data_IF_710442736937
#
_entry.id   IF_710442736937
#
_cell.length_a   1.000
_cell.length_b   1.000
_cell.length_c   1.000
_cell.angle_alpha   90.00
_cell.angle_beta   90.00
_cell.angle_gamma   90.00
#
_symmetry.space_group_name_H-M   'P 1'
#
loop_
_entity.id
_entity.type
_entity.pdbx_description
1 polymer ?
#
# COMPACT_ATOMS: atom_id res chain seq x y z
N UNK A 1 -12.50 -32.50 -2.66
CA UNK A 1 -13.49 -32.15 -2.07
C UNK A 1 -12.55 -31.69 -0.86
N UNK A 2 -13.29 -30.42 -0.15
CA UNK A 2 -12.27 -30.00 1.30
C UNK A 2 -13.45 -30.75 2.40
N UNK A 3 -12.66 -31.73 3.27
CA UNK A 3 -13.72 -32.16 4.48
C UNK A 3 -12.58 -31.56 5.74
N UNK A 4 -13.35 -31.71 6.92
CA UNK A 4 -12.18 -31.55 8.09
C UNK A 4 -11.63 -32.63 8.84
N UNK A 5 -11.15 -33.55 8.03
CA UNK A 5 -10.24 -35.10 8.25
C UNK A 5 -8.92 -34.06 7.84
N UNK A 6 -7.96 -34.76 8.58
CA UNK A 6 -6.96 -34.57 8.18
C UNK A 6 -6.25 -35.50 6.56
N UNK A 7 -5.84 -34.89 5.59
CA UNK A 7 -5.30 -35.18 4.35
C UNK A 7 -7.06 -35.17 3.51
N UNK A 8 -7.79 -34.06 3.56
CA UNK A 8 -8.61 -34.22 2.28
C UNK A 8 -7.98 -34.09 1.20
N UNK A 9 -8.72 -34.82 0.20
CA UNK A 9 -8.27 -34.33 -1.58
C UNK A 9 -7.92 -32.99 -1.86
N UNK A 10 -8.57 -31.88 -1.39
CA UNK A 10 -8.28 -30.31 -1.66
C UNK A 10 -7.10 -30.70 -1.06
N UNK A 11 -6.92 -30.52 0.39
CA UNK A 11 -5.67 -29.74 1.32
C UNK A 11 -4.06 -30.89 0.36
N UNK A 12 -4.39 -32.06 -0.29
CA UNK A 12 -3.32 -32.71 -0.38
C UNK A 12 -3.08 -32.11 -2.22
N UNK A 13 -3.83 -31.72 -2.57
CA UNK A 13 -3.86 -30.99 -4.31
C UNK A 13 -3.06 -29.83 -3.71
N UNK A 14 -3.54 -28.82 -2.87
CA UNK A 14 -3.28 -27.73 -2.80
C UNK A 14 -1.87 -27.90 -1.93
N UNK A 15 -1.00 -28.90 -1.16
CA UNK A 15 0.18 -29.13 -1.05
C UNK A 15 0.70 -28.84 -2.08
N UNK A 16 0.41 -30.14 -2.76
CA UNK A 16 1.30 -30.33 -3.89
C UNK A 16 1.76 -29.15 -4.87
N UNK A 17 0.27 -28.22 -5.30
CA UNK A 17 0.46 -27.33 -6.46
C UNK A 17 1.06 -26.17 -5.31
N UNK A 18 2.09 -25.87 -4.00
CA UNK A 18 2.50 -25.06 -3.53
C UNK A 18 4.06 -25.42 -3.62
N UNK A 19 4.35 -26.76 -3.12
CA UNK A 19 5.72 -27.46 -3.63
C UNK A 19 5.96 -27.51 -4.72
N UNK A 20 5.14 -27.35 -5.85
CA UNK A 20 5.78 -27.58 -7.50
C UNK A 20 4.85 -26.70 -8.16
N UNK A 21 5.13 -26.27 -9.20
CA UNK A 21 4.98 -26.11 -10.83
C UNK A 21 5.15 -26.82 -11.64
N UNK A 22 4.65 -27.84 -12.40
CA UNK A 22 4.44 -28.82 -13.49
C UNK A 22 5.76 -29.59 -12.33
N UNK A 23 7.32 -29.72 -13.30
CA UNK A 23 8.11 -30.54 -12.58
C UNK A 23 9.76 -30.10 -11.49
N UNK A 24 9.16 -28.59 -11.74
CA UNK A 24 9.38 -27.35 -11.11
C UNK A 24 9.52 -27.51 -9.62
N UNK A 25 10.06 -26.79 -8.42
CA UNK A 25 10.05 -26.18 -7.14
C UNK A 25 9.08 -24.88 -7.23
N UNK A 26 8.06 -24.65 -6.71
CA UNK A 26 7.83 -23.55 -6.64
C UNK A 26 8.34 -22.31 -5.85
N UNK A 27 8.82 -21.30 -6.59
CA UNK A 27 9.10 -20.31 -5.85
C UNK A 27 8.43 -19.16 -5.30
N UNK A 28 7.76 -18.63 -5.77
CA UNK A 28 6.65 -17.51 -5.63
C UNK A 28 5.27 -17.98 -4.62
N UNK A 29 5.77 -18.52 -3.56
CA UNK A 29 4.55 -19.74 -2.50
C UNK A 29 3.93 -18.74 -1.73
N UNK A 30 4.52 -17.81 -1.54
CA UNK A 30 3.35 -16.70 -0.17
C UNK A 30 2.10 -15.82 -1.30
N UNK A 31 2.40 -15.67 -2.51
CA UNK A 31 1.35 -15.33 -3.53
C UNK A 31 -0.18 -16.39 -3.56
N UNK A 32 0.22 -17.22 -3.12
CA UNK A 32 -1.11 -18.35 -3.26
C UNK A 32 -1.85 -18.52 -2.14
N UNK A 33 -3.11 -18.43 -2.23
CA UNK A 33 -4.38 -19.61 -1.50
C UNK A 33 -5.26 -20.20 -2.35
N UNK A 34 -5.80 -20.99 -1.63
CA UNK A 34 -6.80 -21.74 -2.15
C UNK A 34 -8.17 -21.81 -2.21
N UNK A 35 -8.87 -22.23 -3.87
CA UNK A 35 -10.47 -22.54 -2.99
C UNK A 35 -10.58 -23.81 -3.13
N UNK A 36 -11.32 -24.13 -2.02
CA UNK A 36 -11.76 -25.74 -2.15
C UNK A 36 -12.90 -25.93 -1.91
N UNK A 37 -14.03 -26.89 -2.71
CA UNK A 37 -15.31 -26.99 -2.78
C UNK A 37 -15.52 -28.08 -1.31
N UNK A 38 -16.63 -27.40 -0.94
CA UNK A 38 -17.27 -28.27 0.28
C UNK A 38 -17.51 -29.52 -0.52
N UNK A 39 -17.29 -30.43 0.71
CA UNK A 39 -17.87 -32.15 0.09
C UNK A 39 -19.25 -32.07 0.36
N UNK A 40 -20.06 -31.57 0.79
CA UNK A 40 -21.71 -32.49 0.35
C UNK A 40 -22.22 -31.52 -0.56
N UNK A 41 -21.88 -30.02 -0.43
CA UNK A 41 -22.16 -29.20 -1.72
C UNK A 41 -21.38 -29.50 -3.40
N UNK A 42 -20.18 -30.44 -2.98
CA UNK A 42 -19.63 -30.92 -4.08
C UNK A 42 -20.67 -32.56 -4.99
N UNK A 43 -20.80 -33.28 -3.85
CA UNK A 43 -21.89 -34.44 -4.19
C UNK A 43 -23.64 -33.77 -4.89
N UNK A 44 -23.88 -32.61 -4.19
CA UNK A 44 -25.01 -31.93 -4.54
C UNK A 44 -24.49 -31.48 -6.38
N UNK A 45 -23.75 -30.65 -6.40
CA UNK A 45 -23.29 -29.98 -7.94
C UNK A 45 -23.15 -31.30 -9.04
N UNK A 46 -22.22 -32.17 -8.23
CA UNK A 46 -22.16 -33.46 -9.20
C UNK A 46 -23.41 -34.18 -9.38
N UNK A 47 -24.08 -34.20 -9.01
CA UNK A 47 -25.83 -35.11 -9.10
C UNK A 47 -26.29 -33.77 -10.32
N UNK A 48 -26.68 -32.59 -10.13
CA UNK A 48 -27.06 -31.63 -10.67
C UNK A 48 -26.50 -31.62 -12.14
N UNK A 49 -25.22 -31.97 -12.17
CA UNK A 49 -24.17 -31.51 -13.65
C UNK A 49 -24.30 -33.07 -14.12
N UNK A 50 -24.65 -34.20 -13.53
CA UNK A 50 -25.02 -35.33 -14.26
C UNK A 50 -26.35 -35.24 -14.86
N UNK A 51 -27.25 -34.80 -14.36
CA UNK A 51 -29.01 -34.31 -15.11
C UNK A 51 -28.79 -33.82 -16.05
N UNK A 52 -28.40 -32.40 -15.94
CA UNK A 52 -27.16 -31.54 -17.21
C UNK A 52 -27.17 -32.35 -18.63
N UNK A 53 -26.14 -32.80 -18.00
CA UNK A 53 -25.24 -34.08 -19.31
C UNK A 53 -26.14 -34.82 -19.62
N UNK A 54 -26.62 -35.45 -19.10
CA UNK A 54 -28.32 -36.38 -19.50
C UNK A 54 -28.93 -35.88 -20.17
N UNK A 55 -29.75 -34.81 -20.03
CA UNK A 55 -30.91 -33.78 -21.01
C UNK A 55 -30.20 -33.02 -21.85
N UNK A 56 -28.46 -32.76 -21.98
CA UNK A 56 -27.95 -32.51 -23.09
C UNK A 56 -27.31 -33.36 -23.85
N UNK A 57 -27.30 -34.72 -23.44
CA UNK A 57 -27.56 -36.11 -24.15
C UNK A 57 -28.53 -35.94 -25.25
N UNK A 58 -29.46 -36.25 -24.64
CA UNK A 58 -30.75 -36.46 -24.83
C UNK A 58 -31.40 -35.40 -25.94
N UNK A 59 -31.25 -34.18 -26.02
CA UNK A 59 -31.10 -33.16 -26.87
C UNK A 59 -30.39 -33.35 -28.22
N UNK A 60 -28.96 -33.65 -27.83
CA UNK A 60 -28.71 -33.89 -29.52
C UNK A 60 -28.93 -35.23 -29.94
N UNK A 61 -29.09 -36.13 -29.30
CA UNK A 61 -29.59 -37.42 -30.22
C UNK A 61 -31.04 -37.57 -30.23
N UNK A 62 -32.05 -36.14 -30.43
CA UNK A 62 -33.18 -35.93 -30.80
C UNK A 62 -33.34 -36.93 -31.69
N UNK A 63 -32.72 -36.91 -33.34
CA UNK A 63 -33.35 -37.48 -34.24
C UNK A 63 -32.79 -39.24 -34.08
N UNK A 64 -31.98 -39.56 -33.44
CA UNK A 64 -31.75 -41.30 -33.00
C UNK A 64 -32.34 -41.41 -31.99
N UNK A 65 -33.03 -40.82 -31.36
CA UNK A 65 -34.17 -41.30 -30.53
C UNK A 65 -35.66 -41.12 -31.00
N UNK A 66 -35.61 -40.70 -32.22
CA UNK A 66 -37.13 -40.77 -32.91
C UNK A 66 -38.19 -39.39 -31.95
N UNK A 67 -37.36 -38.54 -31.03
CA UNK A 67 -38.26 -37.96 -30.33
C UNK A 67 -39.54 -36.56 -31.04
N UNK A 68 -40.55 -37.11 -30.99
CA UNK A 68 -41.37 -36.12 -31.07
C UNK A 68 -41.24 -33.94 -31.01
N UNK A 69 -42.24 -33.44 -31.40
CA UNK A 69 -41.66 -32.45 -31.56
C UNK A 69 -42.22 -31.95 -29.84
N UNK A 70 -43.03 -32.37 -28.96
CA UNK A 70 -43.35 -32.14 -27.92
C UNK A 70 -42.46 -32.60 -26.90
N UNK A 71 -41.91 -34.00 -26.86
CA UNK A 71 -40.63 -34.20 -26.45
C UNK A 71 -39.25 -33.75 -26.94
N UNK A 72 -39.32 -32.93 -27.87
CA UNK A 72 -38.09 -32.56 -27.91
C UNK A 72 -38.18 -30.92 -27.09
N UNK A 73 -39.05 -30.60 -27.24
CA UNK A 73 -39.47 -29.13 -26.02
C UNK A 73 -39.51 -29.56 -24.14
N UNK A 74 -39.93 -30.84 -24.47
CA UNK A 74 -39.90 -30.60 -23.18
C UNK A 74 -38.13 -31.34 -22.67
N UNK A 75 -37.81 -32.09 -23.33
CA UNK A 75 -36.04 -31.75 -22.99
C UNK A 75 -35.39 -30.84 -23.19
N UNK A 76 -35.40 -29.67 -23.69
CA UNK A 76 -35.16 -28.66 -23.63
C UNK A 76 -35.29 -27.63 -22.49
N UNK A 77 -36.64 -27.73 -22.16
CA UNK A 77 -36.95 -27.12 -20.87
C UNK A 77 -36.34 -27.56 -19.89
N UNK A 78 -35.99 -28.96 -19.57
CA UNK A 78 -35.25 -29.60 -18.64
C UNK A 78 -34.26 -29.55 -18.45
N UNK A 79 -33.88 -29.70 -19.84
CA UNK A 79 -31.84 -29.26 -19.61
C UNK A 79 -31.50 -28.08 -19.25
N UNK A 80 -32.68 -27.13 -19.79
CA UNK A 80 -32.43 -25.37 -19.18
C UNK A 80 -32.22 -24.85 -18.00
N UNK A 81 -33.84 -26.41 -17.00
CA UNK A 81 -34.10 -26.15 -15.52
C UNK A 81 -32.71 -26.55 -14.92
N UNK A 82 -32.05 -27.67 -15.76
CA UNK A 82 -30.85 -28.24 -15.33
C UNK A 82 -29.37 -27.59 -14.99
N UNK A 83 -29.03 -27.01 -15.94
CA UNK A 83 -28.36 -25.49 -16.33
C UNK A 83 -28.33 -24.67 -14.77
N UNK A 84 -29.71 -24.17 -15.09
CA UNK A 84 -30.09 -23.48 -13.87
C UNK A 84 -29.71 -23.81 -12.59
N UNK A 85 -29.85 -24.92 -11.86
CA UNK A 85 -29.46 -25.45 -11.16
C UNK A 85 -27.99 -25.96 -11.05
N UNK A 86 -27.20 -26.07 -12.07
CA UNK A 86 -25.81 -26.06 -12.32
C UNK A 86 -25.13 -24.84 -12.04
N UNK A 87 -25.63 -23.98 -12.44
CA UNK A 87 -25.16 -22.16 -12.23
C UNK A 87 -25.49 -21.83 -10.64
N UNK A 88 -26.66 -22.30 -10.35
CA UNK A 88 -26.76 -21.76 -8.79
C UNK A 88 -25.92 -21.95 -7.91
N UNK A 89 -25.77 -23.77 -7.87
CA UNK A 89 -25.08 -24.40 -6.68
C UNK A 89 -23.41 -24.24 -6.82
N UNK A 90 -23.12 -23.41 -8.20
CA UNK A 90 -21.48 -23.66 -8.38
C UNK A 90 -20.75 -22.83 -7.57
N UNK A 91 -21.43 -21.60 -7.35
CA UNK A 91 -20.76 -20.46 -6.31
C UNK A 91 -20.99 -21.14 -4.75
N UNK A 92 -22.08 -21.88 -4.98
CA UNK A 92 -22.27 -22.35 -3.48
C UNK A 92 -21.56 -23.72 -3.00
N UNK A 93 -20.90 -24.37 -3.93
CA UNK A 93 -20.18 -25.18 -3.71
C UNK A 93 -18.16 -25.43 -3.20
N UNK A 94 -18.06 -23.80 -3.76
CA UNK A 94 -16.58 -23.20 -3.08
C UNK A 94 -16.89 -22.53 -2.22
N UNK A 95 -16.67 -23.09 -0.95
CA UNK A 95 -16.54 -22.24 0.36
C UNK A 95 -15.81 -22.36 0.94
N UNK A 96 -14.54 -22.91 0.69
CA UNK A 96 -13.29 -23.19 1.80
C UNK A 96 -12.06 -22.43 1.35
N UNK A 97 -11.67 -21.24 2.20
CA UNK A 97 -10.81 -20.97 1.72
C UNK A 97 -9.56 -21.57 2.34
N UNK A 98 -8.39 -22.05 1.83
CA UNK A 98 -7.17 -22.58 1.95
C UNK A 98 -5.80 -21.70 1.92
N UNK A 99 -5.50 -21.00 3.03
CA UNK A 99 -4.39 -20.43 3.27
C UNK A 99 -2.87 -20.78 3.63
N UNK A 100 -1.88 -20.92 2.93
CA UNK A 100 -1.03 -21.86 3.56
C UNK A 100 -0.24 -20.42 4.43
N UNK A 101 0.74 -20.63 5.42
CA UNK A 101 1.65 -19.62 6.55
C UNK A 101 2.31 -20.08 7.32
N UNK A 102 3.60 -19.89 7.50
CA UNK A 102 4.44 -20.34 8.34
C UNK A 102 4.74 -19.14 9.72
N UNK A 103 5.26 -19.59 10.81
CA UNK A 103 5.64 -18.62 11.67
C UNK A 103 6.72 -18.20 12.05
N UNK A 104 7.86 -18.76 11.29
CA UNK A 104 9.15 -18.50 11.20
C UNK A 104 9.96 -19.21 10.18
N UNK A 105 11.33 -19.20 9.36
CA UNK A 105 12.09 -19.75 8.48
C UNK A 105 12.22 -21.31 8.66
N UNK A 106 12.06 -21.83 9.83
CA UNK A 106 12.21 -23.45 10.29
C UNK A 106 10.96 -23.51 11.02
N UNK A 107 10.19 -23.19 11.08
CA UNK A 107 8.68 -23.51 11.43
C UNK A 107 8.10 -24.67 9.99
N UNK A 108 7.17 -25.78 10.76
CA UNK A 108 6.45 -26.15 9.62
C UNK A 108 5.30 -25.04 8.96
N UNK A 109 5.39 -25.51 7.70
CA UNK A 109 3.69 -24.76 6.94
C UNK A 109 2.73 -25.27 7.79
N UNK A 110 1.70 -24.33 7.99
CA UNK A 110 0.34 -24.21 8.72
C UNK A 110 -0.39 -24.14 7.49
N UNK A 111 -1.40 -24.81 7.49
CA UNK A 111 -2.75 -24.54 6.68
C UNK A 111 -3.94 -24.23 7.53
N UNK A 112 -4.29 -22.76 6.96
CA UNK A 112 -5.61 -22.13 7.67
C UNK A 112 -6.64 -22.35 6.78
N UNK A 113 -7.93 -23.20 7.07
CA UNK A 113 -9.01 -23.60 6.44
C UNK A 113 -10.05 -22.91 7.20
N UNK A 114 -10.88 -21.74 6.30
CA UNK A 114 -11.82 -20.65 7.03
C UNK A 114 -12.72 -21.01 5.53
N UNK A 115 -13.90 -21.33 6.39
CA UNK A 115 -15.16 -21.04 5.63
C UNK A 115 -15.98 -20.11 4.50
N UNK A 116 -15.99 -19.57 3.73
CA UNK A 116 -16.78 -18.32 2.98
C UNK A 116 -18.36 -18.04 3.27
N UNK A 117 -18.45 -17.21 3.26
CA UNK A 117 -19.87 -16.91 3.55
C UNK A 117 -20.20 -15.55 2.60
N UNK A 118 -21.51 -15.84 2.41
CA UNK A 118 -22.27 -14.57 1.60
C UNK A 118 -22.82 -14.87 0.15
N UNK A 119 -23.01 -13.98 -0.43
CA UNK A 119 -23.47 -14.13 -1.88
C UNK A 119 -22.71 -13.55 -3.25
N UNK A 120 -21.79 -12.63 -2.37
CA UNK A 120 -20.77 -11.99 -3.29
C UNK A 120 -20.28 -12.78 -4.39
N UNK A 121 -19.58 -12.95 -5.54
CA UNK A 121 -18.42 -13.74 -6.34
C UNK A 121 -17.39 -13.84 -5.75
N UNK A 122 -16.83 -15.40 -5.96
CA UNK A 122 -16.16 -15.91 -5.17
C UNK A 122 -14.86 -15.53 -4.63
N UNK A 123 -14.07 -14.69 -5.62
CA UNK A 123 -12.78 -13.67 -5.47
C UNK A 123 -12.72 -12.68 -4.21
N UNK A 124 -14.34 -12.03 -4.44
CA UNK A 124 -14.44 -10.95 -3.81
C UNK A 124 -14.84 -11.68 -1.86
N UNK A 125 -15.81 -12.63 -1.96
CA UNK A 125 -15.47 -13.04 -0.62
C UNK A 125 -14.39 -13.49 -0.30
N UNK A 126 -13.53 -14.33 -1.23
CA UNK A 126 -12.11 -14.83 -0.91
C UNK A 126 -10.85 -13.42 -0.38
N UNK A 127 -11.04 -12.39 -0.86
CA UNK A 127 -10.68 -11.55 -0.59
C UNK A 127 -11.22 -10.66 0.47
N UNK A 128 -12.25 -10.50 0.81
CA UNK A 128 -12.76 -9.73 1.79
C UNK A 128 -12.23 -10.71 3.21
N UNK A 129 -12.83 -11.87 3.29
CA UNK A 129 -12.27 -12.61 4.53
C UNK A 129 -10.73 -12.91 4.57
N UNK A 130 -9.87 -12.64 3.18
CA UNK A 130 -8.27 -12.66 3.78
C UNK A 130 -7.68 -11.73 4.23
N UNK A 131 -8.49 -10.35 4.28
CA UNK A 131 -8.21 -8.85 4.68
C UNK A 131 -8.66 -9.31 6.34
N UNK A 132 -10.16 -9.49 6.44
CA UNK A 132 -10.52 -9.91 7.55
C UNK A 132 -10.01 -10.66 8.43
N UNK A 133 -9.27 -11.41 8.48
CA UNK A 133 -8.49 -12.61 9.00
C UNK A 133 -6.75 -11.94 9.14
N UNK A 134 -6.55 -11.00 8.56
CA UNK A 134 -5.27 -10.67 8.49
C UNK A 134 -4.38 -11.62 7.42
N UNK A 135 -4.65 -12.48 6.43
CA UNK A 135 -4.22 -13.25 5.85
C UNK A 135 -4.01 -12.74 4.12
N UNK A 136 -4.42 -11.12 4.41
CA UNK A 136 -3.50 -10.56 2.90
C UNK A 136 -3.13 -8.87 3.90
N UNK A 137 -2.54 -8.29 3.48
CA UNK A 137 -2.05 -6.99 4.07
C UNK A 137 -2.45 -5.73 2.88
N UNK A 138 -3.26 -5.10 3.14
CA UNK A 138 -3.17 -4.09 1.79
C UNK A 138 -2.84 -2.83 2.59
N UNK A 139 -1.85 -2.37 3.61
CA UNK A 139 -1.28 -1.36 4.22
C UNK A 139 -0.36 -2.14 5.26
N UNK A 140 1.23 -1.45 4.44
CA UNK A 140 2.22 -1.74 5.31
C UNK A 140 2.92 -0.74 6.67
N UNK A 141 3.09 -0.88 7.39
CA UNK A 141 3.79 0.45 7.77
C UNK A 141 5.18 0.09 7.73
N UNK A 142 5.90 0.93 7.68
CA UNK A 142 7.46 1.38 7.91
C UNK A 142 8.18 0.83 8.83
N UNK A 143 7.77 1.31 10.10
CA UNK A 143 8.19 0.53 11.04
C UNK A 143 8.05 -1.46 11.12
N UNK A 144 7.20 -1.20 10.94
CA UNK A 144 6.40 -3.03 10.67
C UNK A 144 7.73 -3.35 10.03
N UNK A 145 7.70 -2.64 8.68
CA UNK A 145 8.34 -3.27 7.62
C UNK A 145 10.06 -3.23 8.17
N UNK A 146 10.50 -2.35 9.06
CA UNK A 146 11.58 -2.16 9.44
C UNK A 146 11.57 -3.35 10.48
N UNK A 147 11.19 -3.64 11.02
CA UNK A 147 11.29 -5.32 11.89
C UNK A 147 11.13 -6.63 11.27
N UNK A 148 10.15 -5.88 10.00
CA UNK A 148 10.78 -7.75 9.61
C UNK A 148 12.18 -7.80 9.15
N UNK A 149 12.32 -6.52 8.39
CA UNK A 149 13.55 -6.78 8.09
C UNK A 149 14.99 -6.93 8.94
N UNK A 150 14.77 -6.38 10.30
CA UNK A 150 15.56 -6.84 11.32
C UNK A 150 15.28 -8.32 11.82
N UNK A 151 13.72 -9.13 12.06
CA UNK A 151 13.82 -10.16 12.51
C UNK A 151 14.22 -11.24 11.63
N UNK A 152 14.01 -11.46 10.53
CA UNK A 152 14.23 -11.78 9.53
C UNK A 152 15.45 -11.63 8.63
N UNK A 153 16.48 -12.74 8.10
CA UNK A 153 17.65 -11.90 7.48
C UNK A 153 17.36 -11.38 6.06
N UNK A 154 16.27 -10.76 6.01
CA UNK A 154 15.80 -9.99 5.08
C UNK A 154 17.11 -8.87 4.66
N UNK A 155 18.07 -8.29 5.31
CA UNK A 155 19.32 -7.15 5.00
C UNK A 155 20.33 -8.54 4.78
N UNK A 156 20.67 -7.66 3.52
CA UNK A 156 22.03 -8.54 2.85
C UNK A 156 23.14 -7.79 2.86
N UNK A 157 23.66 -7.89 4.11
CA UNK A 157 24.98 -7.72 4.59
C UNK A 157 24.22 -6.12 5.63
N UNK A 158 24.23 -4.55 4.70
CA UNK A 158 24.15 -3.87 5.48
C UNK A 158 22.93 -3.02 4.81
N UNK A 159 22.84 -3.57 3.47
CA UNK A 159 21.81 -2.82 2.51
C UNK A 159 20.88 -4.20 1.78
N UNK A 160 19.93 -3.96 1.36
CA UNK A 160 19.12 -5.06 0.60
C UNK A 160 18.35 -4.11 -0.61
N UNK A 161 18.33 -4.81 -1.83
CA UNK A 161 17.52 -3.96 -2.97
C UNK A 161 16.27 -3.91 -2.41
N UNK A 162 15.41 -3.08 -3.26
CA UNK A 162 14.05 -2.92 -2.95
C UNK A 162 12.99 -4.13 -4.04
N UNK A 163 13.63 -4.08 -5.32
CA UNK A 163 13.23 -5.61 -6.01
C UNK A 163 13.68 -7.40 -5.09
N UNK A 164 14.78 -7.24 -4.59
CA UNK A 164 14.95 -8.15 -3.83
C UNK A 164 13.65 -8.42 -2.27
N UNK A 165 13.50 -7.24 -1.96
CA UNK A 165 12.28 -7.36 -1.09
C UNK A 165 11.06 -7.72 -1.38
N UNK A 166 10.72 -7.30 -2.68
CA UNK A 166 9.50 -7.33 -3.61
C UNK A 166 9.75 -8.91 -3.46
N UNK A 167 10.48 -9.87 -4.45
CA UNK A 167 10.69 -11.15 -4.56
C UNK A 167 10.72 -12.14 -2.74
N UNK A 168 11.37 -11.48 -1.95
CA UNK A 168 11.57 -12.50 -0.69
C UNK A 168 9.79 -12.20 -0.15
N UNK A 169 8.92 -11.31 -0.11
CA UNK A 169 7.65 -11.16 0.01
C UNK A 169 6.85 -11.91 -0.49
N UNK A 170 7.09 -12.23 -2.17
CA UNK A 170 5.69 -13.25 -2.71
C UNK A 170 6.85 -14.46 -2.57
N UNK A 171 7.91 -14.75 -1.94
CA UNK A 171 8.43 -16.15 -1.90
C UNK A 171 7.89 -16.59 -0.50
N UNK A 172 8.42 -15.96 0.13
CA UNK A 172 8.67 -16.97 1.71
C UNK A 172 6.92 -16.43 2.52
N UNK A 173 6.81 -17.71 2.70
CA UNK A 173 5.09 -18.12 3.59
C UNK A 173 5.06 -17.48 5.28
N UNK A 174 6.57 -17.35 5.57
CA UNK A 174 6.78 -16.71 6.98
C UNK A 174 6.70 -14.84 6.98
N UNK A 175 6.32 -14.66 5.49
CA UNK A 175 6.66 -12.88 5.48
C UNK A 175 4.71 -12.52 5.70
N UNK A 176 4.58 -11.45 5.81
CA UNK A 176 3.31 -10.83 5.31
C UNK A 176 2.68 -11.28 3.98
N UNK A 177 1.65 -11.92 3.59
CA UNK A 177 1.21 -11.79 2.00
C UNK A 177 0.46 -10.51 1.78
N UNK A 178 0.87 -9.64 0.60
CA UNK A 178 0.96 -8.23 0.73
C UNK A 178 -0.16 -8.11 -0.58
N UNK A 179 -1.04 -7.59 -0.89
CA UNK A 179 -2.05 -7.63 -2.12
C UNK A 179 -1.23 -7.57 -3.65
N UNK A 180 -0.50 -6.42 -3.34
CA UNK A 180 0.67 -6.39 -4.57
C UNK A 180 1.64 -5.73 -4.03
N UNK A 181 3.26 -5.70 -4.86
CA UNK A 181 3.77 -4.95 -4.50
C UNK A 181 4.06 -3.76 -4.32
N UNK A 182 3.13 -3.21 -5.04
CA UNK A 182 2.81 -1.32 -4.23
C UNK A 182 2.74 -1.08 -3.12
N UNK A 183 2.33 -2.05 -2.12
CA UNK A 183 2.31 -2.50 -0.44
C UNK A 183 3.46 -1.82 0.06
N UNK A 184 4.79 -2.82 -0.38
CA UNK A 184 5.87 -2.62 0.04
C UNK A 184 6.86 -1.14 -0.80
N UNK A 185 6.38 -0.97 -1.87
CA UNK A 185 6.68 0.12 -2.28
C UNK A 185 6.17 1.44 -1.88
N UNK A 186 4.94 1.44 -1.27
CA UNK A 186 4.58 2.70 -0.10
C UNK A 186 4.84 2.37 1.83
N UNK A 187 5.69 1.42 2.00
CA UNK A 187 5.80 1.29 3.29
C UNK A 187 7.39 1.90 2.79
N UNK A 188 8.07 1.46 2.16
CA UNK A 188 9.30 2.14 1.55
C UNK A 188 9.68 3.50 1.57
N UNK A 189 8.48 4.43 0.73
CA UNK A 189 8.39 5.63 0.37
C UNK A 189 8.03 6.20 2.13
N UNK A 190 7.15 5.81 2.62
CA UNK A 190 6.58 6.46 3.86
C UNK A 190 8.06 6.02 4.82
N UNK A 191 8.75 5.11 4.68
CA UNK A 191 10.11 5.09 5.77
C UNK A 191 10.76 5.87 5.52
N UNK A 192 11.21 5.88 4.07
CA UNK A 192 12.47 7.35 4.05
C UNK A 192 11.92 8.17 4.66
N UNK A 193 10.71 8.90 4.31
CA UNK A 193 10.37 9.95 4.66
C UNK A 193 10.17 10.69 6.08
N UNK A 194 10.23 9.47 7.13
CA UNK A 194 10.40 9.60 8.18
C UNK A 194 11.76 10.48 9.42
N UNK A 195 11.20 11.37 9.79
CA UNK A 195 12.28 12.54 10.31
C UNK A 195 13.13 11.38 11.48
N UNK A 196 12.70 10.74 11.59
CA UNK A 196 12.77 9.87 13.00
C UNK A 196 13.38 8.15 12.48
N UNK A 197 13.64 8.47 11.29
CA UNK A 197 14.27 7.81 10.50
C UNK A 197 15.34 6.81 11.01
N UNK A 198 16.22 7.08 11.61
CA UNK A 198 17.22 6.89 12.21
C UNK A 198 17.48 5.74 13.15
N UNK A 199 16.36 5.86 14.34
CA UNK A 199 15.33 5.01 15.25
C UNK A 199 14.16 4.04 14.63
N UNK A 200 13.65 4.37 13.90
CA UNK A 200 11.85 3.79 13.21
C UNK A 200 12.28 2.90 12.22
N UNK A 201 13.12 3.58 11.30
CA UNK A 201 13.09 3.05 9.55
C UNK A 201 14.32 2.87 9.38
N UNK A 202 14.84 3.07 7.61
CA UNK A 202 15.75 2.98 7.13
C UNK A 202 16.53 4.41 6.44
N UNK A 203 17.14 4.21 5.66
CA UNK A 203 17.33 5.35 4.50
C UNK A 203 17.47 4.08 3.16
N UNK A 204 17.06 5.21 2.16
CA UNK A 204 17.44 4.74 0.97
C UNK A 204 18.29 4.98 0.10
N UNK A 205 19.32 4.70 -0.85
CA UNK A 205 20.47 4.48 -1.49
C UNK A 205 19.93 4.20 -2.82
N UNK A 206 20.38 5.00 -4.14
CA UNK A 206 20.01 4.99 -5.44
C UNK A 206 21.31 3.88 -6.20
N UNK A 207 21.79 3.34 -5.76
CA UNK A 207 23.17 2.63 -5.64
C UNK A 207 24.49 2.60 -4.79
N UNK A 208 25.04 1.47 -4.46
CA UNK A 208 26.51 1.30 -3.97
C UNK A 208 27.44 1.09 -4.68
N UNK A 209 28.39 1.49 -4.17
CA UNK A 209 29.70 1.50 -5.28
C UNK A 209 30.95 0.90 -4.95
N UNK A 210 31.15 0.06 -4.99
CA UNK A 210 32.08 -1.09 -4.29
C UNK A 210 33.51 -1.15 -4.68
N UNK A 211 33.65 0.20 -5.72
CA UNK A 211 35.47 0.68 -5.50
C UNK A 211 35.65 1.94 -4.69
N UNK A 212 34.65 2.32 -4.10
CA UNK A 212 35.26 3.40 -2.92
C UNK A 212 33.59 2.91 -2.20
N UNK A 213 33.89 2.17 -0.91
CA UNK A 213 32.34 1.37 -0.52
C UNK A 213 31.76 2.70 0.16
N UNK A 214 30.87 2.99 -0.67
CA UNK A 214 29.73 4.61 -0.49
C UNK A 214 28.54 4.23 -1.23
N UNK A 215 27.43 4.38 -0.45
CA UNK A 215 26.17 4.33 -1.30
C UNK A 215 25.92 6.04 -1.74
N UNK A 216 25.34 6.30 -3.06
CA UNK A 216 25.27 7.01 -3.79
C UNK A 216 23.90 7.62 -4.32
N UNK A 217 23.43 8.53 -4.25
CA UNK A 217 22.42 9.23 -3.89
C UNK A 217 21.50 8.55 -2.28
N UNK A 218 22.23 9.10 -1.09
CA UNK A 218 21.70 9.03 -0.14
C UNK A 218 20.89 9.16 -0.06
N UNK A 219 19.52 9.22 0.29
CA UNK A 219 18.44 10.10 1.10
C UNK A 219 17.78 9.58 2.21
N UNK A 220 17.44 10.58 3.38
CA UNK A 220 16.58 9.82 4.63
C UNK A 220 15.89 11.04 5.04
N UNK A 221 14.86 10.80 5.65
CA UNK A 221 14.00 12.18 6.18
C UNK A 221 13.46 13.16 5.11
N UNK A 222 12.99 12.58 3.96
CA UNK A 222 12.57 13.01 2.68
C UNK A 222 11.65 12.40 2.06
N UNK A 223 10.78 12.91 1.13
CA UNK A 223 10.38 12.26 0.22
C UNK A 223 11.37 11.63 -0.83
N UNK A 224 10.65 10.40 -1.18
CA UNK A 224 11.56 9.82 -2.20
C UNK A 224 10.71 8.57 -3.26
N UNK A 225 10.53 9.07 -4.47
CA UNK A 225 9.24 8.15 -4.94
C UNK A 225 10.01 6.79 -5.14
N UNK A 226 9.29 5.86 -4.68
CA UNK A 226 9.59 4.40 -5.15
C UNK A 226 8.56 3.45 -5.79
N UNK A 227 9.23 2.59 -6.88
CA UNK A 227 8.00 1.83 -7.63
C UNK A 227 8.25 0.60 -6.89
N UNK A 228 7.82 -0.54 -7.68
CA UNK A 228 8.08 -1.58 -7.40
C UNK A 228 9.37 -2.45 -8.63
N UNK A 229 9.71 -1.74 -9.35
CA UNK A 229 10.72 -1.81 -10.44
C UNK A 229 12.23 -1.28 -9.64
N UNK A 230 11.76 -0.31 -8.67
CA UNK A 230 13.00 0.66 -8.52
C UNK A 230 14.48 -0.58 -8.00
N UNK A 231 15.48 0.22 -8.80
CA UNK A 231 16.70 -0.62 -8.89
C UNK A 231 17.48 0.42 -7.38
N UNK A 232 16.99 1.00 -6.28
CA UNK A 232 17.17 1.21 -5.36
C UNK A 232 17.90 -0.02 -4.14
N UNK A 233 18.32 0.84 -2.93
CA UNK A 233 18.45 0.05 -2.03
C UNK A 233 17.84 0.67 -0.65
N UNK A 234 17.16 0.25 -0.18
CA UNK A 234 17.51 0.07 1.72
C UNK A 234 18.55 -0.19 2.17
N UNK A 235 18.65 0.50 2.86
CA UNK A 235 20.44 1.20 3.76
C UNK A 235 20.10 0.91 5.16
N UNK A 236 20.28 -0.28 5.92
CA UNK A 236 20.98 0.29 7.44
C UNK A 236 20.83 1.70 8.14
N UNK A 237 20.26 2.24 9.03
CA UNK A 237 20.09 3.61 9.47
C UNK A 237 21.43 4.09 10.16
N UNK A 238 22.38 2.90 10.68
CA UNK A 238 23.48 3.45 11.53
C UNK A 238 24.58 3.38 10.34
N UNK A 239 24.74 2.71 9.59
CA UNK A 239 25.30 2.72 8.30
C UNK A 239 25.40 3.76 7.49
N UNK A 240 24.09 4.53 7.17
CA UNK A 240 24.16 5.75 6.12
C UNK A 240 24.10 6.89 7.21
N UNK A 241 23.73 6.44 8.44
CA UNK A 241 24.13 8.03 9.45
C UNK A 241 25.80 7.85 8.99
N UNK A 242 26.40 6.94 9.51
CA UNK A 242 28.25 7.10 9.44
C UNK A 242 28.52 7.86 8.26
N UNK A 243 28.03 7.09 7.38
CA UNK A 243 28.25 7.77 5.80
C UNK A 243 28.05 9.78 6.05
N UNK A 244 26.85 9.84 6.18
CA UNK A 244 26.25 11.42 6.12
C UNK A 244 27.43 12.17 7.43
N UNK A 245 27.61 12.09 8.00
CA UNK A 245 28.38 12.52 9.34
C UNK A 245 29.84 12.39 8.49
N UNK A 246 30.55 11.25 7.78
CA UNK A 246 31.73 11.67 7.22
C UNK A 246 31.89 12.72 6.40
N UNK A 247 30.72 12.71 5.42
CA UNK A 247 30.31 13.70 4.23
C UNK A 247 30.14 15.00 5.14
N UNK A 248 28.97 15.07 6.12
CA UNK A 248 29.48 16.52 6.55
C UNK A 248 30.56 17.18 7.02
N UNK A 249 31.74 16.12 8.13
CA UNK A 249 32.76 16.76 8.18
C UNK A 249 33.51 17.07 7.28
N UNK A 250 33.75 16.28 6.43
CA UNK A 250 34.74 16.34 5.17
C UNK A 250 34.38 17.58 4.63
N UNK A 251 32.85 18.07 4.55
CA UNK A 251 32.25 19.11 3.77
C UNK A 251 32.56 20.53 4.64
N UNK A 252 32.73 20.33 6.23
CA UNK A 252 32.73 21.59 7.18
C UNK A 252 34.68 21.26 6.78
N UNK A 253 35.36 20.71 6.69
CA UNK A 253 37.14 20.68 6.73
C UNK A 253 37.15 21.27 5.65
N UNK A 254 36.48 20.96 4.31
CA UNK A 254 36.95 21.85 3.08
C UNK A 254 36.48 23.49 3.26
N UNK A 255 35.12 23.07 3.53
CA UNK A 255 35.24 24.90 3.74
C UNK A 255 36.03 25.59 4.51
N UNK A 256 36.60 25.36 5.41
CA UNK A 256 37.43 25.95 6.42
C UNK A 256 38.97 25.95 5.70
N UNK A 257 39.04 25.08 5.04
CA UNK A 257 40.34 25.41 4.17
C UNK A 257 40.06 26.14 3.60
N UNK A 258 38.94 26.07 3.02
CA UNK A 258 38.85 27.30 1.53
C UNK A 258 38.89 28.92 2.10
N UNK A 259 38.32 29.00 3.26
CA UNK A 259 38.37 29.92 4.00
C UNK A 259 39.69 30.80 4.54
N UNK A 260 40.84 29.92 4.71
CA UNK A 260 42.27 30.09 4.78
C UNK A 260 43.16 30.74 3.64
N UNK A 261 42.35 30.67 2.26
CA UNK A 261 43.30 30.80 1.01
C UNK A 261 43.57 32.52 0.98
N UNK A 262 42.33 33.45 1.44
CA UNK A 262 42.03 34.61 1.05
C UNK A 262 42.99 35.68 1.63
N UNK A 263 43.85 35.36 2.42
CA UNK A 263 44.71 36.65 2.74
C UNK A 263 46.34 36.59 2.77
N UNK A 264 46.45 37.32 1.47
CA UNK A 264 48.32 37.67 1.26
C UNK A 264 47.98 39.30 1.01
N UNK A 265 48.62 40.06 1.51
CA UNK A 265 48.49 41.41 1.36
C UNK A 265 49.68 41.78 0.32
N UNK A 266 49.00 42.41 -1.14
CA UNK A 266 50.16 43.03 -1.96
C UNK A 266 50.08 44.56 -1.55
N UNK A 267 50.90 44.70 -0.76
CA UNK A 267 51.59 45.94 -0.79
C UNK A 267 51.69 46.86 -1.99
N UNK A 268 51.89 47.82 -2.73
CA UNK A 268 52.21 48.91 -3.22
C UNK A 268 51.57 50.22 -3.16
N UNK A 269 52.59 51.28 -2.87
CA UNK A 269 52.70 52.83 -2.60
C UNK A 269 52.04 53.58 -3.91
N UNK A 270 51.79 54.88 -3.42
CA UNK A 270 52.14 55.89 -4.21
C UNK A 270 50.49 57.34 -4.47
N UNK A 271 50.40 57.90 -3.36
CA UNK A 271 50.51 59.50 -3.67
C UNK A 271 49.14 60.03 -4.01
N UNK A 272 48.91 60.84 -3.23
CA UNK A 272 48.64 62.17 -3.75
C UNK A 272 47.27 62.71 -3.34
N UNK A 273 46.99 63.84 -2.07
CA UNK A 273 46.11 65.25 -1.87
C UNK A 273 44.93 65.04 -2.82
N UNK A 274 44.32 65.81 -1.48
CA UNK A 274 42.98 66.47 -1.59
C UNK A 274 42.05 66.71 -1.00
N UNK A 275 41.90 67.36 0.74
CA UNK A 275 41.45 68.10 1.13
C UNK A 275 39.82 68.14 1.26
N UNK A 276 39.07 68.33 1.44
CA UNK A 276 38.27 69.07 3.01
C UNK A 276 37.35 68.50 3.75
N UNK A 277 36.96 68.65 4.82
CA UNK A 277 35.74 68.96 5.47
C UNK A 277 34.65 68.37 5.37
N UNK A 278 33.53 68.00 6.83
CA UNK A 278 33.67 68.57 7.90
C UNK A 278 32.44 67.55 8.61
N UNK A 279 32.80 67.49 9.77
CA UNK A 279 31.64 67.29 10.53
C UNK A 279 31.08 65.85 11.43
N UNK A 280 31.37 65.36 12.28
CA UNK A 280 30.39 64.53 12.96
C UNK A 280 29.94 65.16 13.79
N UNK A 281 28.92 63.99 14.50
CA UNK A 281 29.22 63.27 15.70
C UNK A 281 28.19 62.39 15.58
N UNK A 282 28.35 61.37 15.93
CA UNK A 282 27.27 60.48 17.02
C UNK A 282 27.24 59.17 16.42
N UNK A 283 28.01 58.04 16.82
CA UNK A 283 27.27 56.38 16.51
C UNK A 283 28.05 55.85 17.77
N UNK A 284 26.72 55.04 18.65
CA UNK A 284 26.69 53.97 19.54
C UNK A 284 27.22 52.36 18.88
N UNK A 285 27.52 51.77 19.21
CA UNK A 285 28.01 50.39 18.84
C UNK A 285 26.57 49.91 19.05
N UNK A 286 26.86 48.98 17.21
CA UNK A 286 25.96 48.04 16.74
C UNK A 286 25.96 46.69 17.48
N UNK A 287 25.29 46.55 18.40
CA UNK A 287 25.63 44.53 18.57
C UNK A 287 25.78 43.52 17.72
N UNK A 288 27.05 43.00 18.16
CA UNK A 288 26.86 42.11 16.72
C UNK A 288 25.98 40.85 16.73
N UNK A 289 25.48 40.82 15.02
CA UNK A 289 24.28 40.01 14.66
C UNK A 289 25.08 38.65 14.87
N UNK A 290 24.50 38.33 16.09
CA UNK A 290 23.87 36.39 15.85
C UNK A 290 23.59 35.96 14.71
N UNK A 291 24.10 34.70 13.82
CA UNK A 291 23.20 33.87 12.76
C UNK A 291 21.90 33.66 13.52
N UNK A 292 20.59 34.28 12.68
CA UNK A 292 19.26 33.77 13.01
C UNK A 292 19.44 32.44 12.50
N UNK A 293 19.18 31.23 13.54
CA UNK A 293 18.46 29.95 13.15
C UNK A 293 17.63 29.92 12.38
N UNK A 294 17.63 28.64 11.10
CA UNK A 294 16.33 28.69 10.69
C UNK A 294 14.91 28.94 11.55
N UNK A 295 14.23 29.94 10.26
CA UNK A 295 12.98 30.63 11.36
C UNK A 295 12.38 29.17 11.05
N UNK A 296 11.67 28.94 12.42
CA UNK A 296 10.30 28.18 12.13
C UNK A 296 9.33 28.07 11.66
N UNK A 297 8.52 27.25 11.11
CA UNK A 297 7.40 27.30 10.05
C UNK A 297 6.42 27.73 10.64
N UNK A 298 5.68 28.71 10.49
CA UNK A 298 4.15 29.70 11.64
C UNK A 298 3.06 28.60 10.66
N UNK A 299 2.83 28.62 9.41
CA UNK A 299 1.76 28.20 8.48
C UNK A 299 1.85 26.71 8.27
N UNK A 300 0.57 26.03 8.16
CA UNK A 300 0.75 25.16 7.53
C UNK A 300 -0.80 25.04 6.34
N UNK A 301 -0.75 24.35 5.68
CA UNK A 301 -1.90 23.88 4.89
C UNK A 301 -1.90 22.79 3.99
N UNK A 302 -2.95 22.10 3.76
CA UNK A 302 -3.48 20.92 3.34
C UNK A 302 -4.46 20.83 2.31
N UNK A 303 -4.50 19.96 1.56
CA UNK A 303 -5.75 19.74 0.56
C UNK A 303 -5.61 18.28 0.36
N UNK A 304 -6.67 17.52 0.55
CA UNK A 304 -6.86 16.20 0.83
C UNK A 304 -8.38 15.65 -0.07
N UNK A 305 -8.15 14.53 -0.70
CA UNK A 305 -9.45 14.21 -1.65
C UNK A 305 -9.99 12.81 -0.99
N UNK A 306 -11.38 12.89 -0.52
CA UNK A 306 -11.77 12.02 0.28
C UNK A 306 -12.80 10.77 -0.60
N UNK A 307 -12.34 9.48 -0.58
CA UNK A 307 -13.46 8.91 -1.11
C UNK A 307 -14.79 8.77 -0.76
N UNK A 308 -15.75 9.47 -1.34
CA UNK A 308 -17.04 9.52 -0.78
C UNK A 308 -17.63 8.10 -0.10
N UNK A 309 -17.44 7.24 -0.46
CA UNK A 309 -18.09 6.08 0.21
C UNK A 309 -17.83 6.16 1.92
N UNK A 310 -16.59 6.48 2.30
CA UNK A 310 -15.68 7.01 3.30
C UNK A 310 -15.25 7.81 4.29
N UNK A 311 -16.01 8.82 3.66
CA UNK A 311 -15.70 10.75 4.00
C UNK A 311 -15.37 10.38 5.22
N UNK A 312 -17.13 9.86 5.96
CA UNK A 312 -16.92 10.04 7.57
C UNK A 312 -15.74 9.15 8.24
N UNK A 313 -15.02 8.56 7.79
CA UNK A 313 -14.08 7.47 8.56
C UNK A 313 -12.75 8.13 8.00
N UNK A 314 -12.53 8.44 6.79
CA UNK A 314 -11.31 9.39 6.33
C UNK A 314 -11.13 10.81 6.90
N UNK A 315 -12.40 11.23 7.00
CA UNK A 315 -12.14 13.23 8.03
C UNK A 315 -12.19 12.38 9.75
N UNK A 316 -12.87 11.65 10.08
CA UNK A 316 -12.20 11.46 11.50
C UNK A 316 -10.54 11.14 11.95
N UNK A 317 -10.15 10.54 10.50
CA UNK A 317 -8.77 9.66 10.46
C UNK A 317 -7.84 11.19 10.60
N UNK A 318 -8.15 12.42 9.82
CA UNK A 318 -7.67 13.35 9.52
C UNK A 318 -7.53 14.78 10.82
N UNK A 319 -8.87 14.23 11.65
CA UNK A 319 -8.84 15.09 12.81
C UNK A 319 -8.57 14.53 13.58
N UNK A 320 -8.33 12.79 13.86
CA UNK A 320 -7.16 12.53 14.62
C UNK A 320 -5.58 13.13 14.46
N UNK A 321 -5.05 12.53 13.76
CA UNK A 321 -3.95 12.36 12.78
C UNK A 321 -3.36 13.81 12.52
N UNK A 322 -3.88 14.70 11.97
CA UNK A 322 -3.55 15.83 12.03
C UNK A 322 -4.02 17.13 12.46
N UNK A 323 -5.42 17.53 12.58
CA UNK A 323 -6.20 18.75 13.19
C UNK A 323 -5.77 18.85 14.82
N UNK A 324 -5.65 17.43 15.40
CA UNK A 324 -5.26 17.27 16.83
C UNK A 324 -4.24 17.91 17.56
N UNK A 325 -3.08 17.89 16.58
CA UNK A 325 -2.35 18.02 16.72
C UNK A 325 -1.66 19.94 16.70
N UNK A 326 -2.53 20.24 15.79
CA UNK A 326 -2.72 21.99 15.44
C UNK A 326 -3.42 22.67 16.54
N UNK A 327 -4.78 22.07 17.41
CA UNK A 327 -5.82 21.98 17.77
C UNK A 327 -4.88 21.99 19.33
N UNK A 328 -3.89 21.81 19.78
CA UNK A 328 -3.16 21.42 21.12
C UNK A 328 -2.54 22.86 21.04
N UNK A 329 -1.99 23.37 20.11
CA UNK A 329 -0.88 24.64 20.56
C UNK A 329 -1.88 25.93 21.01
N UNK A 330 -1.25 26.31 22.01
CA UNK A 330 -1.80 27.86 22.80
C UNK A 330 -1.61 28.60 21.32
N UNK A 331 -2.69 29.66 20.99
CA UNK A 331 -2.63 30.24 20.41
C UNK A 331 -2.43 30.14 18.60
N UNK A 332 -2.85 28.81 18.40
CA UNK A 332 -3.32 28.04 16.91
C UNK A 332 -4.74 28.47 16.20
N UNK A 333 -4.62 29.16 15.48
CA UNK A 333 -6.14 29.07 14.63
C UNK A 333 -5.69 28.07 13.48
N UNK A 334 -7.37 27.38 14.19
CA UNK A 334 -7.36 25.88 13.03
C UNK A 334 -8.61 26.12 11.81
N UNK A 335 -8.61 26.50 11.15
CA UNK A 335 -9.73 26.26 9.95
C UNK A 335 -9.52 25.14 9.24
N UNK A 336 -10.64 24.68 8.81
CA UNK A 336 -11.59 23.08 8.41
C UNK A 336 -12.13 23.28 7.08
N UNK A 337 -11.93 22.84 6.12
CA UNK A 337 -13.06 23.41 5.19
C UNK A 337 -13.50 22.17 4.40
N UNK A 338 -15.00 21.61 4.22
CA UNK A 338 -15.38 20.71 3.55
C UNK A 338 -15.61 21.16 2.26
N UNK A 339 -15.25 20.88 0.88
CA UNK A 339 -15.94 21.56 0.03
C UNK A 339 -16.71 19.78 -0.82
N UNK A 340 -18.01 20.03 -1.65
CA UNK A 340 -18.51 18.78 -2.00
C UNK A 340 -19.00 19.23 -3.33
N UNK A 341 -18.33 18.66 -4.01
CA UNK A 341 -18.64 18.48 -5.56
C UNK A 341 -19.39 17.28 -6.25
N UNK A 342 -20.75 17.23 -7.13
CA UNK A 342 -21.47 16.32 -7.41
C UNK A 342 -22.21 16.70 -8.67
N UNK A 343 -21.58 15.51 -9.78
CA UNK A 343 -22.05 15.70 -11.41
C UNK A 343 -23.32 14.73 -11.35
N UNK A 344 -24.29 15.35 -11.65
CA UNK A 344 -25.18 14.17 -11.80
C UNK A 344 -25.98 14.10 -13.18
N UNK A 345 -24.98 12.91 -14.19
CA UNK A 345 -25.77 13.24 -15.91
C UNK A 345 -26.83 13.27 -16.29
N UNK A 346 -27.57 12.22 -15.66
CA UNK A 346 -29.06 12.54 -15.76
C UNK A 346 -30.10 13.38 -14.36
N UNK A 347 -29.35 14.80 -13.97
CA UNK A 347 -29.80 15.50 -13.18
C UNK A 347 -30.32 14.78 -12.04
N UNK A 348 -30.92 15.59 -11.14
CA UNK A 348 -31.28 15.55 -9.20
C UNK A 348 -32.50 14.93 -9.40
N UNK A 349 -33.34 14.40 -9.11
CA UNK A 349 -34.34 13.92 -8.70
C UNK A 349 -35.34 15.13 -7.78
N UNK A 350 -36.49 15.49 -8.14
CA UNK A 350 -36.72 17.04 -6.78
C UNK A 350 -36.50 16.19 -5.30
N UNK A 351 -36.99 15.10 -5.28
CA UNK A 351 -36.87 14.61 -3.83
C UNK A 351 -35.23 14.28 -3.26
N UNK A 352 -34.08 14.60 -4.17
CA UNK A 352 -33.11 14.58 -3.82
C UNK A 352 -32.34 15.56 -3.48
N UNK A 353 -33.19 16.60 -4.41
CA UNK A 353 -32.63 17.87 -4.47
C UNK A 353 -33.66 18.49 -2.84
N UNK A 354 -34.63 18.19 -2.49
CA UNK A 354 -34.97 18.61 -1.18
C UNK A 354 -34.70 18.01 -0.08
N UNK A 355 -34.34 16.33 -0.16
CA UNK A 355 -33.40 16.38 1.23
C UNK A 355 -31.78 16.47 1.15
N UNK A 356 -31.57 16.83 0.19
CA UNK A 356 -29.87 17.21 0.20
C UNK A 356 -30.01 18.71 0.78
N UNK A 357 -30.96 20.00 0.22
CA UNK A 357 -31.09 21.29 0.86
C UNK A 357 -31.43 21.11 1.92
N UNK A 358 -32.45 20.50 2.37
CA UNK A 358 -32.98 20.48 4.50
C UNK A 358 -32.06 19.66 4.96
N UNK A 359 -31.09 18.84 4.56
CA UNK A 359 -29.84 18.41 5.51
C UNK A 359 -28.36 19.47 5.34
N UNK A 360 -28.25 20.26 4.62
CA UNK A 360 -27.43 21.14 4.44
C UNK A 360 -27.79 21.83 5.07
N UNK A 361 -28.91 22.98 5.04
CA UNK A 361 -29.55 23.97 6.05
C UNK A 361 -29.28 22.97 7.61
N UNK A 362 -29.69 21.92 7.74
CA UNK A 362 -30.03 21.14 9.31
C UNK A 362 -28.52 21.12 10.19
N UNK A 363 -26.94 21.14 8.86
CA UNK A 363 -26.03 20.72 9.12
C UNK A 363 -24.99 22.08 9.03
N UNK A 364 -25.72 23.19 8.89
CA UNK A 364 -25.61 24.72 8.42
C UNK A 364 -24.37 24.69 7.63
N UNK A 365 -24.08 24.15 6.71
CA UNK A 365 -23.32 24.69 5.23
C UNK A 365 -23.53 25.89 5.33
N UNK A 366 -21.84 26.67 5.10
CA UNK A 366 -22.27 27.93 4.78
C UNK A 366 -22.41 28.64 3.14
N UNK A 367 -22.39 27.65 2.00
CA UNK A 367 -23.19 27.78 1.24
C UNK A 367 -23.09 26.51 0.57
N UNK A 368 -24.31 26.59 -0.27
CA UNK A 368 -24.89 25.31 -1.01
C UNK A 368 -26.13 25.18 -1.99
N UNK A 369 -26.50 24.80 -3.11
CA UNK A 369 -27.20 24.79 -4.09
C UNK A 369 -27.06 23.59 -5.36
N UNK A 370 -27.53 23.28 -6.21
CA UNK A 370 -27.96 22.86 -7.04
C UNK A 370 -28.25 23.76 -8.24
N UNK A 371 -27.14 23.52 -9.72
CA UNK A 371 -26.83 24.31 -10.29
C UNK A 371 -27.75 23.79 -12.18
N UNK A 372 -28.34 24.43 -12.60
CA UNK A 372 -28.61 23.96 -14.07
C UNK A 372 -27.55 24.31 -14.73
N UNK A 373 -27.07 23.25 -15.24
CA UNK A 373 -26.16 23.78 -16.98
C UNK A 373 -26.81 23.47 -17.86
#
# INVERSE_FOLDING_TARGET
PYGKEPSSPAEVAAKAILASRGSAPRLYQNTLVFLAADRVRFEDLDEALRKFLAWESIVADTNTLNLDPHQVRQAETQKQAADGAVTARLPETYQWLLAPGQANPQAPVKWEATRLTGTDALAVRASKKLKSDEWLVTTLGSTVLRKHLDDVPLWRGDRVAIRQLVDDFARYLYLPRLLGPEVLAHAVTDGVRLLTWQVDTFAYAESFDEAGPRYRGLKCGQVVAVSPESTGLLVKADVARKQIDEETQAAAAAAAAGAGSASAPGAVAGGVSGRASSSAPGASPVPATVPAGPIPPRRYHGTVRLDPARAGRDASRIADEVIAHFAGLEGADVTVTLEIEATIPDGASEQLVRTVTENGRTLKFESFGFEEE
#
